data_IF_411150432857
#
_entry.id   IF_411150432857
#
_cell.length_a   1.000
_cell.length_b   1.000
_cell.length_c   1.000
_cell.angle_alpha   90.00
_cell.angle_beta   90.00
_cell.angle_gamma   90.00
#
_symmetry.space_group_name_H-M   'P 1'
#
loop_
_entity.id
_entity.type
_entity.pdbx_description
1 polymer ?
#
# COMPACT_ATOMS: atom_id res chain seq x y z
N UNK A 1 0.28 5.67 -39.61
CA UNK A 1 0.83 5.88 -38.04
C UNK A 1 -0.62 7.30 -37.61
N UNK A 2 -0.99 7.66 -36.45
CA UNK A 2 -1.35 8.99 -35.76
C UNK A 2 0.34 9.40 -35.55
N UNK A 3 0.29 10.82 -36.16
CA UNK A 3 1.49 11.70 -35.39
C UNK A 3 1.12 11.88 -33.92
N UNK A 4 2.06 11.07 -33.13
CA UNK A 4 1.45 11.39 -31.58
C UNK A 4 2.73 12.61 -30.94
N UNK A 5 2.54 13.57 -30.75
CA UNK A 5 3.69 14.49 -30.06
C UNK A 5 3.94 14.40 -28.53
N UNK A 6 4.79 15.09 -27.84
CA UNK A 6 5.12 15.06 -26.24
C UNK A 6 5.34 16.12 -26.31
N UNK A 7 4.95 16.81 -25.28
CA UNK A 7 4.96 18.12 -24.37
C UNK A 7 5.32 18.14 -22.41
N UNK A 8 5.68 18.99 -22.18
CA UNK A 8 5.50 19.26 -20.75
C UNK A 8 4.08 19.38 -20.45
N UNK A 9 3.24 18.47 -19.53
CA UNK A 9 2.10 18.55 -18.74
C UNK A 9 1.84 20.06 -17.72
N UNK A 10 0.99 20.74 -18.29
CA UNK A 10 0.05 21.47 -17.97
C UNK A 10 -1.14 21.75 -16.62
N UNK A 11 -0.50 21.94 -15.01
CA UNK A 11 -1.46 21.90 -14.03
C UNK A 11 -2.81 22.34 -14.59
N UNK A 12 -3.21 23.11 -15.09
CA UNK A 12 -4.51 24.30 -15.58
C UNK A 12 -5.35 23.10 -16.15
N UNK A 13 -4.52 22.62 -17.36
CA UNK A 13 -4.41 22.37 -18.69
C UNK A 13 -5.12 20.31 -18.47
N UNK A 14 -4.23 19.95 -18.28
CA UNK A 14 -4.12 18.45 -18.08
C UNK A 14 -4.52 17.51 -16.67
N UNK A 15 -4.12 18.23 -15.37
CA UNK A 15 -4.45 17.41 -14.26
C UNK A 15 -5.87 16.38 -14.15
N UNK A 16 -7.12 17.26 -14.40
CA UNK A 16 -8.09 17.01 -14.12
C UNK A 16 -8.00 15.44 -15.06
N UNK A 17 -7.55 15.59 -16.39
CA UNK A 17 -7.14 14.46 -17.58
C UNK A 17 -6.31 13.45 -16.75
N UNK A 18 -5.47 13.62 -16.27
CA UNK A 18 -4.12 13.04 -15.60
C UNK A 18 -5.01 12.41 -14.75
N UNK A 19 -5.37 13.30 -13.59
CA UNK A 19 -6.61 12.83 -12.29
C UNK A 19 -7.47 11.09 -12.70
N UNK A 20 -8.24 11.54 -13.99
CA UNK A 20 -9.21 10.59 -14.52
C UNK A 20 -7.74 9.57 -14.93
N UNK A 21 -6.98 9.58 -15.61
CA UNK A 21 -6.25 8.48 -16.09
C UNK A 21 -5.55 7.69 -14.58
N UNK A 22 -5.49 8.52 -13.91
CA UNK A 22 -4.45 7.60 -12.64
C UNK A 22 -5.84 6.47 -11.83
N UNK A 23 -6.65 7.15 -11.82
CA UNK A 23 -8.35 6.65 -11.71
C UNK A 23 -8.52 5.09 -11.92
N UNK A 24 -7.94 5.53 -13.50
CA UNK A 24 -8.05 3.69 -13.71
C UNK A 24 -7.23 2.63 -13.28
N UNK A 25 -6.30 2.89 -12.94
CA UNK A 25 -5.21 1.97 -12.59
C UNK A 25 -4.07 2.09 -10.84
N UNK A 26 -5.59 2.64 -10.05
CA UNK A 26 -5.65 2.52 -8.51
C UNK A 26 -6.82 2.16 -8.12
N UNK A 27 -6.82 1.46 -7.26
CA UNK A 27 -7.95 1.08 -6.38
C UNK A 27 -8.86 2.28 -5.86
N UNK A 28 -8.19 3.62 -6.19
CA UNK A 28 -9.04 4.89 -6.00
C UNK A 28 -8.76 6.08 -6.29
N UNK A 29 -10.09 6.37 -6.64
CA UNK A 29 -9.97 7.52 -7.15
C UNK A 29 -9.56 8.68 -7.30
N UNK A 30 -8.44 9.23 -7.85
CA UNK A 30 -7.55 10.24 -7.72
C UNK A 30 -8.24 11.46 -8.21
N UNK A 31 -8.93 12.56 -7.39
CA UNK A 31 -9.51 13.75 -7.84
C UNK A 31 -8.02 14.71 -8.61
N UNK A 32 -9.00 15.64 -9.08
CA UNK A 32 -7.26 17.08 -9.57
C UNK A 32 -7.11 17.24 -8.38
N UNK A 33 -7.75 18.15 -7.54
CA UNK A 33 -6.80 18.71 -6.82
C UNK A 33 -5.80 17.73 -5.28
N UNK A 34 -6.32 16.84 -5.18
CA UNK A 34 -5.08 15.94 -4.49
C UNK A 34 -4.12 15.68 -5.30
N UNK A 35 -4.54 15.53 -6.72
CA UNK A 35 -3.17 15.49 -7.44
C UNK A 35 -2.38 16.45 -7.81
N UNK A 36 -2.60 17.59 -7.85
CA UNK A 36 -2.30 18.84 -7.57
C UNK A 36 -1.53 18.99 -6.37
N UNK A 37 -2.20 18.41 -5.19
CA UNK A 37 -1.12 18.57 -4.01
C UNK A 37 0.03 17.57 -3.98
N UNK A 38 -0.35 16.36 -4.65
CA UNK A 38 0.78 15.31 -4.65
C UNK A 38 1.92 16.32 -5.57
N UNK A 39 1.64 16.77 -6.47
CA UNK A 39 2.54 17.75 -7.23
C UNK A 39 3.05 18.85 -6.47
N UNK A 40 2.78 19.24 -5.68
CA UNK A 40 3.43 20.26 -5.15
C UNK A 40 3.90 19.42 -3.85
N UNK A 41 3.83 19.06 -3.08
CA UNK A 41 4.80 18.07 -2.74
C UNK A 41 5.83 17.73 -2.80
N UNK A 42 5.83 16.89 -3.98
CA UNK A 42 6.87 16.38 -4.82
C UNK A 42 8.00 17.09 -6.15
N UNK A 43 7.35 18.29 -6.26
CA UNK A 43 7.77 18.97 -7.46
C UNK A 43 9.43 19.00 -7.45
N UNK A 44 10.34 19.18 -6.29
CA UNK A 44 11.57 19.12 -6.45
C UNK A 44 12.45 17.79 -6.79
N UNK A 45 11.23 16.69 -6.78
CA UNK A 45 12.17 15.04 -6.83
C UNK A 45 11.34 14.96 -8.24
N UNK A 46 10.29 15.54 -9.10
CA UNK A 46 10.33 15.54 -10.23
C UNK A 46 10.68 15.14 -11.58
N UNK A 47 11.15 14.35 -11.83
CA UNK A 47 12.03 14.55 -13.10
C UNK A 47 11.37 15.03 -14.47
N UNK A 48 10.38 14.41 -14.53
CA UNK A 48 9.45 13.90 -15.86
C UNK A 48 8.24 14.04 -15.43
N UNK A 49 7.45 15.12 -16.54
CA UNK A 49 6.42 14.68 -16.41
C UNK A 49 5.55 15.27 -17.85
N UNK A 50 5.40 14.34 -18.77
CA UNK A 50 5.02 14.83 -20.01
C UNK A 50 3.19 14.19 -20.46
N UNK A 51 2.86 14.97 -21.21
CA UNK A 51 1.69 14.39 -22.14
C UNK A 51 2.03 14.04 -23.03
N UNK A 52 1.14 12.89 -23.46
CA UNK A 52 1.37 12.55 -24.94
C UNK A 52 -0.23 13.06 -25.61
N UNK A 53 0.07 13.57 -26.69
CA UNK A 53 -0.96 13.98 -27.77
C UNK A 53 -1.03 13.77 -29.28
N UNK A 54 -2.34 13.61 -29.51
CA UNK A 54 -2.37 13.35 -31.50
C UNK A 54 -2.70 14.96 -31.72
N UNK A 55 -2.43 15.16 -33.06
CA UNK A 55 -2.10 16.46 -33.76
C UNK A 55 -3.71 16.79 -33.63
N UNK A 56 -4.73 16.32 -33.11
CA UNK A 56 -5.57 17.04 -32.79
C UNK A 56 -5.55 17.73 -31.16
N UNK A 57 -4.46 17.52 -30.72
CA UNK A 57 -4.68 18.25 -29.13
C UNK A 57 -5.35 17.07 -28.34
N UNK A 58 -5.66 15.95 -28.37
CA UNK A 58 -6.27 14.69 -27.64
C UNK A 58 -5.37 14.11 -26.75
N UNK A 59 -5.57 13.97 -25.90
CA UNK A 59 -4.73 13.68 -24.82
C UNK A 59 -4.40 12.07 -24.56
N UNK A 60 -3.29 11.46 -25.04
CA UNK A 60 -3.15 10.31 -25.32
C UNK A 60 -2.94 9.39 -24.22
N UNK A 61 -1.90 9.95 -23.18
CA UNK A 61 -1.39 9.46 -22.00
C UNK A 61 -0.41 10.41 -21.47
N UNK A 62 0.19 10.23 -20.51
CA UNK A 62 1.27 10.84 -20.30
C UNK A 62 2.44 9.63 -19.01
N UNK A 63 3.34 10.58 -19.21
CA UNK A 63 4.57 10.32 -17.98
C UNK A 63 4.94 11.02 -16.70
N UNK A 64 5.02 10.33 -15.61
CA UNK A 64 5.47 11.00 -14.65
C UNK A 64 6.47 10.16 -13.93
N UNK A 65 7.44 10.98 -13.45
CA UNK A 65 8.56 10.17 -12.73
C UNK A 65 9.46 11.12 -11.96
N UNK A 66 8.99 10.37 -10.59
CA UNK A 66 9.81 11.02 -9.59
C UNK A 66 11.22 10.57 -8.93
N UNK A 67 12.26 10.99 -8.48
CA UNK A 67 13.20 10.50 -7.75
C UNK A 67 12.73 10.05 -6.33
N UNK A 68 13.48 8.86 -5.75
CA UNK A 68 13.19 8.32 -4.17
C UNK A 68 13.44 9.70 -3.37
N UNK A 69 13.02 9.51 -2.26
CA UNK A 69 13.68 10.76 -1.30
C UNK A 69 14.67 9.95 -0.37
N UNK A 70 14.67 9.06 -0.83
CA UNK A 70 15.47 8.19 0.03
C UNK A 70 16.83 7.28 -0.70
N UNK A 71 16.96 7.36 -1.63
CA UNK A 71 18.11 7.45 -2.58
C UNK A 71 17.86 7.90 -4.19
N UNK A 72 19.05 8.85 -4.82
CA UNK A 72 18.75 9.86 -6.11
C UNK A 72 19.20 8.96 -6.71
N UNK A 73 19.38 7.64 -7.00
CA UNK A 73 19.91 6.45 -7.85
C UNK A 73 18.62 6.13 -8.32
N UNK A 74 17.20 6.22 -7.76
CA UNK A 74 16.33 5.27 -7.95
C UNK A 74 15.31 6.48 -8.44
N UNK A 75 14.43 6.02 -9.33
CA UNK A 75 12.98 6.90 -9.50
C UNK A 75 11.82 6.06 -9.80
N UNK A 76 10.83 6.20 -9.65
CA UNK A 76 9.13 5.52 -9.34
C UNK A 76 8.86 6.16 -10.98
N UNK A 77 8.07 6.17 -11.59
CA UNK A 77 7.30 6.13 -12.32
C UNK A 77 6.05 5.56 -12.97
N UNK A 78 5.45 6.31 -13.65
CA UNK A 78 4.00 6.39 -14.35
C UNK A 78 3.97 6.27 -15.48
N UNK A 79 3.61 5.40 -16.79
CA UNK A 79 3.22 4.88 -18.38
C UNK A 79 1.36 5.18 -18.03
N UNK A 80 0.84 5.85 -18.27
CA UNK A 80 -0.71 5.55 -18.19
C UNK A 80 -0.79 6.04 -19.64
N UNK A 81 -1.40 5.06 -20.24
CA UNK A 81 -2.62 5.28 -21.32
C UNK A 81 -3.84 4.92 -21.67
N UNK A 82 -4.24 5.97 -22.46
CA UNK A 82 -5.88 5.64 -22.05
C UNK A 82 -6.26 4.09 -23.30
N UNK A 83 -6.98 3.77 -22.06
CA UNK A 83 -6.97 1.81 -23.03
C UNK A 83 -7.10 1.38 -24.56
N UNK A 84 -8.23 2.44 -25.14
CA UNK A 84 -8.62 2.53 -25.97
C UNK A 84 -7.31 3.51 -27.32
N UNK A 85 -6.35 3.56 -26.57
CA UNK A 85 -5.48 4.21 -27.50
C UNK A 85 -4.15 3.62 -27.43
N UNK A 86 -3.92 2.54 -26.52
CA UNK A 86 -3.05 1.39 -26.57
C UNK A 86 -2.66 0.59 -27.70
N UNK A 87 -1.74 0.25 -27.64
CA UNK A 87 -0.82 -0.47 -28.81
C UNK A 87 -0.58 0.19 -30.23
N UNK A 88 -0.68 2.08 -30.05
CA UNK A 88 -0.67 2.96 -31.56
C UNK A 88 0.55 4.03 -31.36
N UNK A 89 1.65 3.43 -29.75
CA UNK A 89 2.88 3.85 -29.70
C UNK A 89 3.19 5.19 -28.81
N UNK A 90 1.98 5.33 -28.37
CA UNK A 90 2.06 6.34 -27.42
C UNK A 90 2.94 5.88 -26.24
N UNK A 91 2.66 5.02 -25.32
CA UNK A 91 3.51 4.19 -24.00
C UNK A 91 5.11 4.20 -24.68
N UNK A 92 4.88 4.02 -26.07
CA UNK A 92 6.40 3.59 -26.52
C UNK A 92 7.32 4.99 -26.01
N UNK A 93 6.76 6.33 -26.73
CA UNK A 93 7.53 7.05 -27.21
C UNK A 93 7.37 7.92 -26.05
N UNK A 94 6.56 7.82 -24.43
CA UNK A 94 6.71 8.41 -23.17
C UNK A 94 7.79 7.21 -22.35
N UNK A 95 8.15 5.97 -22.60
CA UNK A 95 9.50 5.25 -21.96
C UNK A 95 10.77 6.09 -22.84
N UNK A 96 10.48 6.00 -24.16
CA UNK A 96 11.74 6.15 -24.56
C UNK A 96 12.35 7.81 -23.63
N UNK A 97 11.37 8.80 -23.44
CA UNK A 97 11.20 10.05 -23.29
C UNK A 97 12.30 9.70 -21.53
N UNK A 98 10.91 9.13 -20.79
CA UNK A 98 11.26 9.24 -19.56
C UNK A 98 12.68 8.29 -19.47
N UNK A 99 13.32 7.20 -19.93
CA UNK A 99 14.33 6.52 -20.19
C UNK A 99 15.67 7.50 -20.33
N UNK A 100 15.88 8.15 -21.34
CA UNK A 100 16.41 9.15 -21.97
C UNK A 100 16.40 10.57 -20.73
N UNK A 101 15.71 10.86 -19.92
CA UNK A 101 15.53 11.55 -18.85
C UNK A 101 16.26 11.39 -17.31
N UNK A 102 16.22 9.87 -17.11
CA UNK A 102 16.60 9.20 -15.89
C UNK A 102 18.22 9.07 -16.40
N UNK A 103 18.50 8.35 -17.34
CA UNK A 103 19.82 8.60 -17.14
C UNK A 103 20.94 9.44 -17.48
N UNK A 104 19.90 10.89 -18.24
CA UNK A 104 20.73 12.07 -17.95
C UNK A 104 20.62 12.64 -16.35
N UNK A 105 19.96 12.38 -15.64
CA UNK A 105 19.81 12.37 -14.08
C UNK A 105 20.14 11.36 -13.79
N UNK A 106 21.37 10.71 -14.23
CA UNK A 106 21.88 9.76 -13.43
C UNK A 106 21.19 8.51 -12.32
N UNK A 107 20.15 8.34 -12.75
CA UNK A 107 19.87 7.13 -12.19
C UNK A 107 19.58 5.96 -12.61
N UNK A 108 19.93 5.27 -11.61
CA UNK A 108 20.32 3.78 -11.65
C UNK A 108 18.95 2.16 -11.88
N UNK A 109 18.10 3.22 -10.79
CA UNK A 109 16.95 1.97 -10.87
C UNK A 109 16.18 2.66 -10.74
N UNK A 110 15.15 2.18 -12.30
CA UNK A 110 13.71 2.46 -12.46
C UNK A 110 12.84 1.67 -11.85
N UNK A 111 11.87 2.12 -11.04
CA UNK A 111 10.64 0.93 -10.57
C UNK A 111 9.50 1.92 -10.94
N UNK A 112 8.38 0.82 -11.54
CA UNK A 112 7.27 0.90 -12.20
C UNK A 112 6.03 -0.02 -11.39
N UNK A 113 5.32 0.32 -10.67
CA UNK A 113 3.44 -0.51 -10.79
C UNK A 113 3.24 -0.88 -11.67
N UNK A 114 2.80 -2.14 -11.64
CA UNK A 114 1.80 -2.97 -12.71
C UNK A 114 0.40 -3.48 -12.29
N UNK A 115 -0.36 -2.99 -12.21
CA UNK A 115 -1.58 -4.19 -12.17
C UNK A 115 -1.40 -5.34 -12.51
N UNK A 116 -1.60 -6.65 -11.52
CA UNK A 116 -1.55 -8.04 -11.45
C UNK A 116 -2.46 -8.98 -13.42
N UNK A 117 -4.02 -7.82 -13.28
CA UNK A 117 -5.09 -8.11 -14.06
C UNK A 117 -4.74 -7.18 -15.65
N UNK A 118 -3.10 -6.90 -15.52
CA UNK A 118 -3.10 -6.58 -16.76
C UNK A 118 -2.11 -7.40 -17.97
N UNK A 119 -2.13 -7.91 -18.19
CA UNK A 119 -1.03 -8.51 -18.50
C UNK A 119 0.28 -8.19 -19.81
N UNK A 120 -0.94 -7.04 -20.86
CA UNK A 120 -0.19 -6.47 -21.53
C UNK A 120 0.51 -4.97 -21.08
N UNK A 121 0.55 -4.71 -20.16
CA UNK A 121 1.20 -3.75 -18.97
C UNK A 121 2.40 -4.74 -18.71
N UNK A 122 2.06 -5.78 -18.55
CA UNK A 122 3.18 -6.49 -17.93
C UNK A 122 4.61 -6.91 -18.95
N UNK A 123 4.03 -7.19 -19.88
CA UNK A 123 4.42 -7.41 -21.22
C UNK A 123 5.06 -6.42 -22.02
N UNK A 124 4.79 -5.49 -21.81
CA UNK A 124 5.52 -4.14 -22.14
C UNK A 124 6.75 -3.69 -21.54
N UNK A 125 6.47 -3.90 -20.34
CA UNK A 125 7.47 -3.42 -19.14
C UNK A 125 8.56 -4.46 -19.63
N UNK A 126 8.24 -5.83 -19.29
CA UNK A 126 9.35 -7.08 -19.21
C UNK A 126 10.18 -6.86 -20.68
N UNK A 127 9.73 -6.57 -21.76
CA UNK A 127 10.34 -5.94 -23.12
C UNK A 127 11.40 -5.18 -22.90
N UNK A 128 11.57 -4.36 -22.06
CA UNK A 128 12.10 -3.18 -21.89
C UNK A 128 12.82 -3.31 -20.91
N UNK A 129 13.10 -4.81 -20.50
CA UNK A 129 13.89 -5.34 -19.60
C UNK A 129 13.74 -5.00 -17.89
N UNK A 130 12.34 -4.94 -17.42
CA UNK A 130 12.08 -4.67 -16.38
C UNK A 130 11.83 -6.21 -16.11
N UNK A 131 12.16 -6.57 -14.39
CA UNK A 131 12.19 -7.65 -13.68
C UNK A 131 10.93 -7.70 -12.61
N UNK A 132 10.19 -8.59 -12.28
CA UNK A 132 9.39 -8.65 -10.61
C UNK A 132 10.31 -8.57 -9.79
N UNK A 133 10.18 -7.52 -8.91
CA UNK A 133 10.80 -7.70 -7.33
C UNK A 133 9.61 -8.07 -6.38
N UNK A 134 8.72 -7.84 -6.47
CA UNK A 134 7.37 -8.30 -5.61
C UNK A 134 6.56 -8.45 -6.22
N UNK A 135 5.56 -8.60 -5.57
CA UNK A 135 4.15 -8.86 -6.18
C UNK A 135 3.07 -8.50 -4.69
N UNK A 136 2.04 -7.97 -4.85
CA UNK A 136 0.93 -7.65 -3.23
C UNK A 136 0.11 -8.11 -4.34
N UNK A 137 -1.03 -8.90 -3.18
CA UNK A 137 -2.24 -9.13 -3.86
C UNK A 137 -3.13 -8.46 -2.79
N UNK A 138 -4.13 -7.72 -3.58
CA UNK A 138 -5.08 -7.23 -2.72
C UNK A 138 -6.41 -8.41 -2.34
N UNK A 139 -6.94 -7.97 -0.95
CA UNK A 139 -7.69 -8.64 -0.46
C UNK A 139 -9.03 -7.96 0.14
N UNK A 140 -10.05 -7.66 0.19
CA UNK A 140 -11.38 -7.64 0.37
C UNK A 140 -12.43 -8.51 1.11
N UNK A 141 -12.61 -8.10 2.53
CA UNK A 141 -13.69 -8.50 3.33
C UNK A 141 -15.51 -7.97 3.04
N UNK A 142 -15.95 -8.58 2.87
CA UNK A 142 -17.54 -8.30 2.81
C UNK A 142 -18.19 -8.12 4.35
N UNK A 143 -18.39 -7.11 4.75
CA UNK A 143 -18.58 -7.21 6.66
C UNK A 143 -20.26 -7.41 6.85
N UNK A 144 -21.08 -7.71 5.95
CA UNK A 144 -22.16 -8.09 5.71
C UNK A 144 -22.14 -9.83 5.80
N UNK A 145 -21.46 -10.20 5.36
CA UNK A 145 -21.08 -11.67 5.49
C UNK A 145 -19.86 -12.39 6.57
N UNK A 146 -19.44 -11.45 7.32
CA UNK A 146 -18.68 -11.92 7.94
C UNK A 146 -19.20 -12.10 9.31
N UNK A 147 -18.92 -13.26 9.52
CA UNK A 147 -19.33 -13.82 10.90
C UNK A 147 -18.29 -14.76 11.90
N UNK A 148 -18.18 -13.60 12.78
CA UNK A 148 -17.11 -13.44 14.19
C UNK A 148 -17.63 -14.68 15.05
N UNK A 149 -18.99 -15.05 15.29
CA UNK A 149 -18.97 -15.96 16.65
C UNK A 149 -18.71 -17.30 16.53
N UNK A 150 -17.60 -17.73 15.54
CA UNK A 150 -17.00 -18.95 15.32
C UNK A 150 -15.74 -18.75 16.42
N UNK A 151 -15.33 -17.95 16.52
CA UNK A 151 -14.03 -17.21 17.19
C UNK A 151 -13.71 -17.05 18.36
N UNK A 152 -15.58 -16.95 19.13
CA UNK A 152 -15.11 -16.23 20.09
C UNK A 152 -15.16 -17.25 21.39
N UNK A 153 -15.11 -18.73 20.83
CA UNK A 153 -14.44 -19.44 22.20
C UNK A 153 -12.86 -19.84 21.91
N UNK A 154 -12.62 -19.16 20.64
CA UNK A 154 -11.22 -19.41 20.87
C UNK A 154 -10.63 -18.14 21.49
N UNK A 155 -11.01 -17.04 21.16
CA UNK A 155 -10.57 -15.61 22.00
C UNK A 155 -11.18 -16.04 23.27
N UNK A 156 -11.91 -16.50 24.11
CA UNK A 156 -12.20 -16.65 25.62
C UNK A 156 -10.79 -17.82 26.19
N UNK A 157 -10.39 -19.00 25.14
CA UNK A 157 -9.73 -20.00 25.83
C UNK A 157 -8.24 -19.11 25.70
N UNK A 158 -7.83 -18.70 24.68
CA UNK A 158 -6.53 -17.94 25.02
C UNK A 158 -6.93 -16.74 26.33
N UNK A 159 -7.66 -15.87 26.32
CA UNK A 159 -8.13 -15.43 27.51
C UNK A 159 -8.10 -15.85 29.11
N UNK A 160 -8.12 -17.13 29.18
CA UNK A 160 -7.78 -18.21 30.14
C UNK A 160 -6.90 -18.65 30.42
N UNK A 161 -5.74 -18.92 29.31
CA UNK A 161 -4.48 -18.91 29.07
C UNK A 161 -3.65 -17.65 29.36
N UNK A 162 -4.45 -16.53 30.00
CA UNK A 162 -3.54 -15.90 30.18
C UNK A 162 -3.11 -14.63 29.42
N UNK A 163 -3.80 -14.95 28.35
CA UNK A 163 -4.22 -13.58 26.93
C UNK A 163 -4.60 -11.76 27.11
N UNK A 164 -4.18 -11.05 27.02
CA UNK A 164 -4.64 -10.12 27.28
C UNK A 164 -5.11 -9.27 25.60
N UNK A 165 -6.32 -9.68 25.82
CA UNK A 165 -6.88 -8.52 24.49
C UNK A 165 -7.33 -7.26 24.53
N UNK A 166 -6.89 -6.37 24.10
CA UNK A 166 -7.10 -4.81 24.36
C UNK A 166 -6.45 -3.74 23.03
N UNK A 167 -6.74 -2.58 23.34
CA UNK A 167 -6.56 -1.60 22.44
C UNK A 167 -5.61 -0.50 22.69
N UNK A 168 -5.13 0.14 22.10
CA UNK A 168 -4.24 1.40 22.88
C UNK A 168 -4.87 2.07 23.55
N UNK A 169 -6.38 2.79 22.96
CA UNK A 169 -6.99 3.33 23.65
C UNK A 169 -7.66 2.86 25.33
N UNK A 170 -7.55 1.52 25.44
CA UNK A 170 -7.98 1.41 26.56
C UNK A 170 -6.47 1.09 27.66
N UNK A 171 -5.36 1.04 26.87
CA UNK A 171 -3.93 1.40 27.76
C UNK A 171 -3.59 3.20 27.86
N UNK A 172 -4.64 3.48 27.24
CA UNK A 172 -4.45 5.05 27.45
C UNK A 172 -3.68 5.56 26.42
N UNK A 173 -3.20 4.81 25.64
CA UNK A 173 -2.55 5.53 24.70
C UNK A 173 -0.82 6.07 25.19
N UNK A 174 -0.58 5.68 25.83
CA UNK A 174 0.61 6.24 26.98
C UNK A 174 1.96 6.19 26.14
N UNK A 175 3.09 7.08 25.78
CA UNK A 175 4.24 6.74 25.55
C UNK A 175 4.70 5.31 25.58
N UNK A 176 5.05 4.78 27.15
CA UNK A 176 5.19 3.59 26.85
C UNK A 176 4.83 2.27 26.34
N UNK A 177 3.23 2.43 26.06
CA UNK A 177 2.69 1.75 25.28
C UNK A 177 2.64 1.91 23.90
N UNK A 178 3.28 3.21 23.35
CA UNK A 178 3.27 3.47 21.73
C UNK A 178 5.07 2.57 21.92
N UNK A 179 5.86 2.74 22.84
CA UNK A 179 7.54 2.38 22.38
C UNK A 179 6.91 0.47 22.32
N UNK A 180 6.00 0.14 23.21
CA UNK A 180 5.86 -1.35 23.06
C UNK A 180 5.07 -1.89 21.69
N UNK A 181 4.31 -1.14 21.13
CA UNK A 181 3.61 -0.80 20.19
C UNK A 181 4.91 -0.91 19.02
N UNK A 182 5.95 0.01 18.94
CA UNK A 182 6.48 0.31 17.73
C UNK A 182 7.36 -0.70 18.02
N UNK A 183 7.47 -1.55 18.98
CA UNK A 183 8.93 -2.39 19.45
C UNK A 183 8.46 -3.85 18.70
N UNK A 184 7.05 -4.16 18.92
CA UNK A 184 6.41 -5.46 18.29
C UNK A 184 6.02 -5.20 16.70
N UNK A 185 5.78 -3.71 15.89
CA UNK A 185 5.71 -3.47 14.92
C UNK A 185 6.73 -3.83 14.26
N UNK A 186 7.80 -3.30 14.33
CA UNK A 186 8.98 -3.02 13.97
C UNK A 186 9.60 -4.50 13.66
N UNK A 187 9.42 -5.38 14.58
CA UNK A 187 10.45 -7.04 14.77
C UNK A 187 9.19 -7.38 14.17
N UNK A 188 7.77 -7.39 13.67
CA UNK A 188 6.98 -8.47 13.03
C UNK A 188 6.95 -7.50 11.53
N UNK A 189 7.46 -6.17 11.10
CA UNK A 189 7.64 -5.96 9.75
C UNK A 189 8.36 -6.37 9.40
N UNK A 190 9.85 -6.50 10.36
CA UNK A 190 10.71 -7.08 9.27
C UNK A 190 10.58 -8.41 9.03
N UNK A 191 9.73 -9.06 9.60
CA UNK A 191 10.01 -10.13 9.28
C UNK A 191 8.87 -10.79 8.60
N UNK A 192 8.18 -9.91 7.61
CA UNK A 192 7.65 -10.17 6.45
C UNK A 192 7.89 -10.29 5.46
N UNK A 193 7.49 -11.25 4.83
CA UNK A 193 7.94 -11.48 3.34
C UNK A 193 8.05 -10.33 2.26
N UNK A 194 9.51 -10.24 1.64
CA UNK A 194 9.40 -9.06 1.01
C UNK A 194 9.87 -7.37 1.90
N UNK A 195 9.99 -7.79 2.93
CA UNK A 195 10.56 -6.75 4.32
C UNK A 195 12.62 -6.69 3.79
N UNK A 196 12.91 -7.91 3.53
CA UNK A 196 14.32 -8.51 2.88
C UNK A 196 15.13 -7.98 4.86
N UNK A 197 14.07 -7.86 5.75
CA UNK A 197 14.55 -7.87 7.19
C UNK A 197 15.56 -5.93 7.62
N UNK A 198 14.45 -5.41 6.63
CA UNK A 198 14.73 -4.06 7.20
C UNK A 198 13.68 -3.34 8.44
N UNK A 199 13.98 -2.81 9.01
CA UNK A 199 13.23 -1.77 9.89
C UNK A 199 12.70 -0.72 9.20
N UNK A 200 11.19 -0.58 9.20
CA UNK A 200 10.19 0.40 8.55
C UNK A 200 10.68 1.50 9.08
N UNK A 201 10.94 1.89 10.29
CA UNK A 201 11.20 3.22 10.61
C UNK A 201 12.69 3.64 11.51
N UNK A 202 13.01 4.26 11.34
CA UNK A 202 14.44 4.93 11.52
C UNK A 202 14.76 4.92 13.19
N UNK A 203 13.37 5.55 13.97
CA UNK A 203 13.50 5.41 15.10
C UNK A 203 12.21 5.40 15.89
N UNK A 204 12.31 5.30 17.04
CA UNK A 204 11.12 4.97 18.03
C UNK A 204 10.30 6.88 17.62
N UNK A 205 11.09 7.55 17.41
CA UNK A 205 10.33 9.06 17.44
C UNK A 205 10.30 9.59 16.00
N UNK A 206 10.76 8.44 15.20
CA UNK A 206 10.15 8.70 13.86
C UNK A 206 8.84 7.87 13.60
N UNK A 207 8.99 6.95 14.22
CA UNK A 207 7.29 5.83 14.32
C UNK A 207 5.91 6.78 14.95
N UNK A 208 6.62 7.54 16.39
CA UNK A 208 5.73 8.11 16.67
C UNK A 208 5.33 9.33 15.91
N UNK A 209 5.97 10.48 14.99
CA UNK A 209 6.10 11.20 14.36
C UNK A 209 4.66 10.56 12.96
N UNK A 210 4.96 9.47 12.55
CA UNK A 210 4.68 9.25 11.21
C UNK A 210 3.46 8.07 11.36
N UNK A 211 3.42 7.65 12.61
CA UNK A 211 2.20 6.55 12.64
C UNK A 211 1.48 7.00 13.85
N UNK A 212 2.02 7.42 15.18
CA UNK A 212 0.86 7.91 16.15
C UNK A 212 0.22 9.29 16.58
N UNK A 213 1.11 10.08 15.50
CA UNK A 213 0.69 11.52 15.54
C UNK A 213 -0.32 11.77 13.90
N UNK A 214 0.14 10.89 13.14
CA UNK A 214 -0.63 10.62 12.20
C UNK A 214 -2.17 10.72 12.03
N UNK A 215 -2.94 11.52 10.99
CA UNK A 215 -4.51 11.75 11.37
C UNK A 215 -5.18 10.69 10.94
N UNK A 216 -4.90 9.43 10.68
CA UNK A 216 -5.38 8.22 10.09
C UNK A 216 -5.55 7.37 11.72
N UNK A 217 -4.40 7.46 12.67
CA UNK A 217 -4.11 6.59 13.43
C UNK A 217 -4.86 7.18 14.44
N UNK A 218 -5.47 5.60 14.33
CA UNK A 218 -6.68 5.92 15.92
C UNK A 218 -6.31 4.68 16.77
N UNK A 219 -5.87 5.30 18.54
CA UNK A 219 -5.88 4.74 19.09
C UNK A 219 -6.50 3.36 19.10
N UNK A 220 -8.47 3.10 19.28
CA UNK A 220 -9.13 2.40 19.42
C UNK A 220 -8.93 1.36 18.42
N UNK A 221 -8.35 1.89 17.27
CA UNK A 221 -8.04 0.46 16.15
C UNK A 221 -7.13 0.14 16.34
N UNK A 222 -6.36 0.11 16.86
CA UNK A 222 -4.55 -0.38 17.35
C UNK A 222 -5.01 -1.90 18.11
N UNK A 223 -5.24 -2.67 17.83
CA UNK A 223 -5.58 -3.75 18.81
C UNK A 223 -3.90 -4.45 18.94
N UNK A 224 -4.10 -5.48 20.41
CA UNK A 224 -2.67 -5.30 20.75
C UNK A 224 -3.19 -6.75 22.00
N UNK A 225 -2.18 -7.53 21.78
CA UNK A 225 -2.39 -8.75 22.46
C UNK A 225 -1.01 -8.95 23.51
N UNK A 226 -1.31 -8.73 24.97
CA UNK A 226 0.22 -9.16 25.66
C UNK A 226 -0.13 -10.22 26.31
N UNK A 227 0.55 -10.87 26.62
CA UNK A 227 0.95 -11.95 27.70
C UNK A 227 0.89 -11.88 29.33
N UNK A 228 -0.17 -12.06 29.86
CA UNK A 228 0.34 -11.14 31.15
C UNK A 228 0.80 -12.06 32.27
N UNK A 229 1.13 -13.16 31.71
CA UNK A 229 2.19 -13.68 32.53
C UNK A 229 3.59 -13.15 32.46
N UNK A 230 4.29 -12.99 31.55
CA UNK A 230 5.61 -11.95 31.08
C UNK A 230 5.28 -10.94 30.95
N UNK A 231 4.19 -10.18 30.55
CA UNK A 231 4.23 -8.58 30.07
C UNK A 231 4.75 -8.17 28.76
N UNK A 232 5.12 -9.20 27.62
CA UNK A 232 5.15 -9.12 26.64
C UNK A 232 4.01 -9.14 25.24
N UNK A 233 4.56 -8.20 25.00
CA UNK A 233 3.18 -7.95 23.89
C UNK A 233 3.42 -8.91 22.84
N UNK A 234 2.84 -9.60 22.67
CA UNK A 234 2.51 -11.23 21.70
C UNK A 234 1.95 -11.15 20.31
N UNK A 235 1.12 -9.91 20.00
CA UNK A 235 0.41 -9.79 18.96
C UNK A 235 0.01 -8.70 18.64
N UNK A 236 -0.67 -7.84 17.18
CA UNK A 236 -1.42 -6.28 17.10
C UNK A 236 -2.14 -6.86 15.65
N UNK A 237 -2.87 -5.80 15.41
CA UNK A 237 -3.51 -5.71 14.15
C UNK A 237 -4.00 -4.40 13.73
N UNK A 238 -3.61 -3.69 13.77
CA UNK A 238 -3.80 -2.37 13.34
C UNK A 238 -5.17 -1.90 11.66
N UNK A 239 -5.76 -1.19 12.28
CA UNK A 239 -7.27 -0.98 11.10
C UNK A 239 -7.40 0.41 11.67
N UNK A 240 -7.35 1.42 10.12
CA UNK A 240 -8.74 2.39 10.36
C UNK A 240 -8.99 2.59 9.33
N UNK A 241 -9.94 3.64 9.31
CA UNK A 241 -10.53 4.46 7.96
C UNK A 241 -10.02 5.63 7.48
N UNK A 242 -9.44 5.75 6.19
CA UNK A 242 -8.91 7.24 5.92
C UNK A 242 -9.95 7.96 5.77
N UNK A 243 -9.43 9.08 5.72
CA UNK A 243 -10.41 10.40 5.55
C UNK A 243 -10.93 10.27 3.91
N UNK A 244 -12.46 10.34 4.15
CA UNK A 244 -13.28 10.39 2.85
C UNK A 244 -13.21 8.64 1.67
N UNK A 245 -12.78 7.19 2.93
CA UNK A 245 -13.15 6.07 2.03
C UNK A 245 -14.32 5.87 2.94
N UNK A 246 -14.72 4.96 2.26
CA UNK A 246 -16.09 4.41 2.45
C UNK A 246 -16.26 2.52 3.23
N UNK A 247 -14.55 2.33 3.53
CA UNK A 247 -13.48 1.33 3.74
C UNK A 247 -12.88 1.53 5.10
N UNK A 248 -12.48 0.43 5.98
CA UNK A 248 -11.54 0.16 6.65
C UNK A 248 -10.52 -0.73 6.10
N UNK A 249 -9.43 0.02 6.08
CA UNK A 249 -7.64 -0.79 6.17
C UNK A 249 -7.11 -1.35 6.83
N UNK A 250 -6.99 -2.66 6.81
CA UNK A 250 -6.74 -3.25 7.75
C UNK A 250 -4.98 -3.08 7.43
N UNK A 251 -4.11 -2.01 8.11
CA UNK A 251 -2.67 -1.85 7.89
C UNK A 251 -1.78 -3.05 8.38
N UNK A 252 -1.96 -3.44 9.36
CA UNK A 252 -0.72 -4.26 9.52
C UNK A 252 -1.37 -5.72 10.81
N UNK A 253 -1.02 -7.02 10.84
CA UNK A 253 -0.97 -7.79 11.43
C UNK A 253 0.42 -8.44 11.95
N UNK A 254 0.46 -8.72 12.94
CA UNK A 254 1.78 -9.51 13.39
C UNK A 254 1.64 -10.05 14.45
N UNK A 255 2.41 -11.08 14.86
CA UNK A 255 3.16 -12.01 15.99
C UNK A 255 4.51 -12.23 16.30
N UNK A 256 4.67 -11.96 17.50
CA UNK A 256 6.31 -11.97 17.92
C UNK A 256 6.30 -13.55 17.49
N UNK A 257 7.49 -14.00 17.44
CA UNK A 257 7.54 -15.67 16.86
C UNK A 257 7.54 -16.80 18.08
N UNK A 258 7.70 -16.01 19.26
CA UNK A 258 7.58 -16.79 20.21
C UNK A 258 6.14 -17.47 20.53
N UNK A 259 5.24 -16.50 19.75
CA UNK A 259 3.73 -16.68 20.49
C UNK A 259 3.23 -17.39 18.85
N UNK A 260 3.96 -17.76 17.91
CA UNK A 260 3.21 -18.15 16.66
C UNK A 260 2.57 -19.66 16.95
N UNK A 261 1.79 -19.92 15.53
CA UNK A 261 1.20 -21.33 15.85
C UNK A 261 0.02 -21.13 16.96
N UNK A 262 -0.30 -20.19 18.13
CA UNK A 262 -1.09 -20.23 18.94
C UNK A 262 -2.60 -19.53 18.57
N UNK A 263 -3.07 -19.24 17.23
CA UNK A 263 -3.63 -18.74 16.56
C UNK A 263 -4.21 -16.98 16.94
N UNK A 264 -3.55 -15.97 17.15
CA UNK A 264 -3.22 -14.93 17.94
C UNK A 264 -3.53 -13.52 16.61
N UNK A 265 -2.44 -13.99 15.89
CA UNK A 265 -2.75 -13.11 14.48
C UNK A 265 -4.60 -13.30 13.98
N UNK A 266 -5.19 -14.56 14.08
CA UNK A 266 -6.79 -14.74 13.65
C UNK A 266 -7.43 -13.87 14.80
N UNK A 267 -7.42 -14.26 16.05
CA UNK A 267 -7.84 -13.18 16.83
C UNK A 267 -7.73 -12.20 16.83
N UNK A 268 -6.80 -11.35 17.05
CA UNK A 268 -6.96 -10.39 17.46
C UNK A 268 -7.12 -9.35 15.92
N UNK A 269 -6.77 -9.64 14.89
CA UNK A 269 -7.33 -9.18 13.60
C UNK A 269 -8.90 -9.42 13.86
N UNK A 270 -9.84 -10.51 14.49
CA UNK A 270 -11.10 -10.65 14.68
C UNK A 270 -11.36 -9.19 15.44
N UNK A 271 -11.03 -9.02 15.95
CA UNK A 271 -10.90 -7.90 17.33
C UNK A 271 -11.00 -6.19 16.19
N UNK A 272 -9.69 -6.50 15.41
CA UNK A 272 -9.75 -5.35 14.50
C UNK A 272 -11.29 -5.13 13.74
N UNK A 273 -11.35 -6.71 13.55
CA UNK A 273 -12.64 -6.46 12.53
C UNK A 273 -13.99 -5.60 13.22
N UNK A 274 -14.36 -6.38 14.41
CA UNK A 274 -15.16 -5.95 15.10
C UNK A 274 -15.49 -4.41 15.14
N UNK A 275 -14.22 -3.88 15.89
CA UNK A 275 -13.96 -2.29 15.60
C UNK A 275 -14.09 -1.64 14.18
N UNK A 276 -14.80 -2.06 13.15
CA UNK A 276 -14.55 -1.59 11.72
C UNK A 276 -15.95 -1.98 11.86
N UNK A 277 -16.53 -2.82 12.02
CA UNK A 277 -17.77 -3.05 11.96
C UNK A 277 -18.96 -2.29 13.06
N UNK A 278 -18.57 -2.21 14.42
CA UNK A 278 -19.49 -1.57 15.33
C UNK A 278 -18.51 0.20 15.61
N UNK A 279 -17.47 0.40 15.64
CA UNK A 279 -16.99 1.79 15.76
C UNK A 279 -16.95 2.56 14.52
N UNK A 280 -16.07 2.01 12.96
CA UNK A 280 -16.05 2.81 11.94
C UNK A 280 -17.23 2.18 10.76
N UNK A 281 -18.28 1.54 11.27
CA UNK A 281 -19.28 1.22 10.35
C UNK A 281 -19.29 1.25 8.95
N UNK A 282 -18.20 0.38 8.68
CA UNK A 282 -17.58 0.02 7.34
C UNK A 282 -18.83 -1.00 6.69
N UNK A 283 -18.83 -1.09 5.33
CA UNK A 283 -19.30 -2.16 4.51
C UNK A 283 -18.70 -3.30 4.61
N UNK A 284 -16.91 -2.72 4.00
CA UNK A 284 -15.85 -3.13 3.34
C UNK A 284 -15.15 -2.93 4.21
N UNK A 285 -13.68 -3.65 4.25
CA UNK A 285 -12.23 -3.77 4.70
C UNK A 285 -11.55 -4.54 3.75
N UNK A 286 -10.46 -3.77 3.46
CA UNK A 286 -9.49 -3.79 2.59
C UNK A 286 -7.96 -4.15 3.40
N UNK A 287 -7.33 -4.97 2.65
CA UNK A 287 -6.18 -5.38 2.88
C UNK A 287 -5.14 -5.72 1.28
N UNK A 288 -3.95 -5.52 1.66
CA UNK A 288 -3.20 -6.37 0.55
C UNK A 288 -1.79 -7.49 1.71
N UNK A 289 -1.27 -8.23 0.41
CA UNK A 289 -0.29 -9.12 1.53
C UNK A 289 0.81 -9.34 0.02
N UNK A 290 1.94 -9.38 0.57
CA UNK A 290 2.85 -10.20 -0.38
C UNK A 290 2.29 -11.02 -0.87
N UNK A 291 2.55 -11.81 -2.20
CA UNK A 291 1.88 -13.14 -2.67
C UNK A 291 2.56 -14.10 -1.87
N UNK A 292 3.97 -14.08 -1.19
CA UNK A 292 4.78 -14.80 -0.54
C UNK A 292 4.50 -14.85 0.95
N UNK A 293 3.64 -14.37 1.73
CA UNK A 293 2.72 -14.41 2.63
C UNK A 293 1.68 -15.54 2.62
N UNK A 294 2.07 -16.30 2.65
CA UNK A 294 0.94 -17.52 2.70
C UNK A 294 0.23 -17.88 4.00
N UNK A 295 0.70 -17.46 4.85
CA UNK A 295 0.07 -17.77 6.40
C UNK A 295 -0.95 -17.03 6.78
N UNK A 296 -0.24 -15.80 6.08
CA UNK A 296 -1.50 -13.98 6.51
C UNK A 296 -2.66 -14.34 5.88
N UNK A 297 -2.38 -14.50 4.25
CA UNK A 297 -3.29 -14.98 3.31
C UNK A 297 -4.06 -15.60 3.43
N UNK A 298 -3.38 -16.94 4.14
CA UNK A 298 -4.75 -17.98 4.78
C UNK A 298 -5.21 -17.74 5.96
N UNK A 299 -4.94 -16.63 6.68
CA UNK A 299 -5.78 -16.11 8.01
C UNK A 299 -6.67 -15.57 7.40
N UNK A 300 -6.58 -14.87 6.44
CA UNK A 300 -7.27 -13.98 5.38
C UNK A 300 -8.54 -14.28 5.13
N UNK A 301 -8.29 -15.50 4.31
CA UNK A 301 -9.47 -16.45 3.77
C UNK A 301 -10.01 -16.66 4.42
N UNK A 302 -9.57 -17.40 5.78
CA UNK A 302 -10.47 -18.43 6.77
C UNK A 302 -11.56 -17.35 7.68
N UNK A 303 -11.13 -15.65 7.39
CA UNK A 303 -12.08 -14.66 7.88
C UNK A 303 -12.86 -14.22 6.53
N UNK A 304 -12.93 -14.64 5.88
CA UNK A 304 -13.68 -14.71 4.74
C UNK A 304 -13.85 -13.79 3.55
N UNK A 305 -12.04 -13.16 4.18
CA UNK A 305 -11.92 -12.15 2.95
C UNK A 305 -11.61 -12.86 1.44
N UNK A 306 -12.08 -12.63 0.07
CA UNK A 306 -11.83 -12.93 -1.30
C UNK A 306 -10.30 -11.88 -1.83
N UNK A 307 -9.58 -11.97 -2.36
CA UNK A 307 -8.70 -11.76 -3.06
C UNK A 307 -9.15 -11.05 -4.57
N UNK A 308 -8.82 -9.68 -4.50
CA UNK A 308 -8.62 -8.84 -5.94
C UNK A 308 -7.65 -8.64 -6.45
N UNK A 309 -7.63 -7.52 -7.79
CA UNK A 309 -6.36 -7.46 -8.13
C UNK A 309 -4.87 -7.14 -7.42
N UNK A 310 -4.39 -7.35 -7.78
CA UNK A 310 -2.57 -6.95 -6.75
C UNK A 310 -1.92 -5.99 -7.90
N UNK A 311 -0.73 -6.07 -7.33
CA UNK A 311 0.46 -5.13 -7.98
C UNK A 311 1.52 -5.68 -7.80
N UNK A 312 2.26 -6.17 -9.27
CA UNK A 312 3.92 -5.87 -9.26
C UNK A 312 4.45 -5.16 -9.39
N UNK A 313 5.51 -4.92 -8.27
CA UNK A 313 6.07 -4.05 -8.08
C UNK A 313 7.62 -4.77 -9.31
N UNK A 314 7.94 -3.82 -10.24
CA UNK A 314 8.74 -4.21 -11.13
C UNK A 314 10.26 -3.31 -11.42
N UNK A 315 11.25 -3.81 -11.43
CA UNK A 315 12.53 -2.97 -11.44
C UNK A 315 13.48 -2.95 -12.72
N UNK A 316 13.99 -2.00 -12.80
CA UNK A 316 15.07 -1.83 -14.16
C UNK A 316 16.73 -1.39 -13.70
N UNK A 317 17.32 -1.96 -13.99
CA UNK A 317 18.86 -1.47 -13.74
C UNK A 317 18.93 -0.61 -15.30
N UNK A 318 19.21 0.72 -14.85
CA UNK A 318 20.05 1.54 -16.11
C UNK A 318 21.40 1.52 -16.05
N UNK A 319 22.44 0.84 -17.62
CA UNK A 319 23.52 1.29 -17.48
C UNK A 319 23.88 2.16 -18.27
#
# INVERSE_FOLDING_TARGET
MKLITLRPAELERDFGQLAALFSLEQDEPTSEPGLKVDYEEHKERIIRLMAAEEEQGELLGFNWATLSRFDKNQAYFYIIVKPEQRGQGAGRRLYEDLEQIAKAAQVKHLQISIRDNCPECRAFAERRGFTERSHAIGMVLDMHVFDDRPYNEQIARLQDEGFLFTSMAALGNTEEAQRNLYALNDMTAMQTPGSEGKHPWLSFEDFQKKVCQADWYKPAGQMVVIDTTTGNWAAMSAITRFEGADYAYNLHTGVDQRYRGRKLAQSVKVLALRYARETLEVNTVRTHHNSHNVPMIAIDHKLGYVQTPGIFSMEKLLE
#
